data_IF_404614285083
#
_entry.id   IF_404614285083
#
_cell.length_a   1.000
_cell.length_b   1.000
_cell.length_c   1.000
_cell.angle_alpha   90.00
_cell.angle_beta   90.00
_cell.angle_gamma   90.00
#
_symmetry.space_group_name_H-M   'P 1'
#
loop_
_entity.id
_entity.type
_entity.pdbx_description
1 polymer ?
#
# COMPACT_ATOMS: atom_id res chain seq x y z
N UNK A 1 18.07 11.43 -78.51
CA UNK A 1 18.81 11.46 -77.50
C UNK A 1 19.47 11.92 -76.97
N UNK A 2 19.84 12.92 -76.05
CA UNK A 2 18.75 12.17 -74.37
C UNK A 2 17.81 13.47 -74.17
N UNK A 3 16.46 13.29 -74.45
CA UNK A 3 15.13 13.68 -73.68
C UNK A 3 14.82 13.00 -72.49
N UNK A 4 15.40 11.56 -72.10
CA UNK A 4 15.53 10.76 -71.06
C UNK A 4 15.69 10.91 -69.97
N UNK A 5 16.54 11.52 -69.52
CA UNK A 5 17.10 12.17 -68.41
C UNK A 5 16.27 13.21 -67.35
N UNK A 6 15.01 13.65 -68.18
CA UNK A 6 14.15 14.54 -67.61
C UNK A 6 13.11 14.25 -67.56
N UNK A 7 12.66 12.86 -67.88
CA UNK A 7 11.60 12.28 -67.46
C UNK A 7 11.51 11.21 -66.64
N UNK A 8 13.09 10.83 -66.07
CA UNK A 8 13.20 9.60 -64.57
C UNK A 8 12.63 10.84 -63.56
N UNK A 9 13.11 11.82 -63.31
CA UNK A 9 12.78 12.51 -61.95
C UNK A 9 11.51 13.03 -61.87
N UNK A 10 10.78 12.71 -62.89
CA UNK A 10 9.20 12.73 -63.27
C UNK A 10 8.51 11.36 -62.63
N UNK A 11 9.19 10.61 -62.98
CA UNK A 11 8.37 8.76 -62.50
C UNK A 11 8.94 8.28 -61.31
N UNK A 12 9.23 8.98 -60.35
CA UNK A 12 9.23 9.34 -58.98
C UNK A 12 8.22 9.49 -58.17
N UNK A 13 7.50 9.79 -58.23
CA UNK A 13 5.78 10.36 -57.59
C UNK A 13 4.30 9.42 -57.59
N UNK A 14 4.27 8.24 -58.69
CA UNK A 14 3.80 7.54 -58.88
C UNK A 14 3.66 5.68 -58.46
N UNK A 15 4.97 5.21 -57.85
CA UNK A 15 4.99 4.49 -57.43
C UNK A 15 6.00 4.57 -55.65
N UNK A 16 4.90 5.12 -54.80
CA UNK A 16 4.23 3.52 -54.53
C UNK A 16 4.56 3.07 -52.85
N UNK A 17 4.59 3.58 -52.12
CA UNK A 17 4.68 2.62 -50.43
C UNK A 17 5.54 1.58 -50.46
N UNK A 18 6.59 2.13 -50.46
CA UNK A 18 7.98 1.18 -49.78
C UNK A 18 8.40 1.47 -48.39
N UNK A 19 7.66 1.18 -47.14
CA UNK A 19 8.14 0.31 -45.56
C UNK A 19 8.95 2.06 -44.99
N UNK A 20 7.56 3.26 -44.79
CA UNK A 20 7.61 3.58 -43.12
C UNK A 20 7.67 2.24 -42.56
N UNK A 21 8.98 1.98 -41.87
CA UNK A 21 9.41 1.24 -40.78
C UNK A 21 8.35 2.02 -39.40
N UNK A 22 7.31 1.85 -39.52
CA UNK A 22 7.06 2.17 -38.37
C UNK A 22 7.52 1.76 -37.51
N UNK A 23 8.18 1.49 -36.58
CA UNK A 23 8.22 1.28 -35.80
C UNK A 23 7.45 1.25 -34.68
N UNK A 24 6.61 0.04 -34.25
CA UNK A 24 5.56 0.06 -33.75
C UNK A 24 5.97 0.66 -32.45
N UNK A 25 5.50 1.16 -32.24
CA UNK A 25 5.25 2.34 -31.18
C UNK A 25 4.82 1.57 -29.88
N UNK A 26 6.07 0.55 -29.54
CA UNK A 26 6.27 -0.11 -28.10
C UNK A 26 5.13 0.73 -27.05
N UNK A 27 4.19 0.05 -26.85
CA UNK A 27 2.90 0.82 -26.25
C UNK A 27 3.59 1.08 -25.24
N UNK A 28 3.32 2.34 -25.31
CA UNK A 28 3.85 3.27 -23.68
C UNK A 28 3.42 2.54 -22.63
N UNK A 29 4.44 1.61 -22.06
CA UNK A 29 4.46 0.99 -20.93
C UNK A 29 3.85 1.95 -19.72
N UNK A 30 2.86 1.89 -19.31
CA UNK A 30 1.93 2.19 -18.06
C UNK A 30 3.56 2.57 -17.32
N UNK A 31 4.03 3.77 -16.99
CA UNK A 31 5.30 4.49 -16.30
C UNK A 31 5.32 3.74 -15.08
N UNK A 32 5.94 2.41 -14.49
CA UNK A 32 5.39 1.62 -13.13
C UNK A 32 5.82 2.74 -12.01
N UNK A 33 4.79 3.04 -11.21
CA UNK A 33 4.63 3.74 -10.14
C UNK A 33 5.37 3.46 -8.75
N UNK A 34 5.90 1.56 -8.64
CA UNK A 34 6.50 1.07 -7.76
C UNK A 34 5.83 0.30 -7.51
N UNK A 35 6.43 -0.79 -6.25
CA UNK A 35 5.38 -1.85 -5.99
C UNK A 35 4.22 -1.51 -4.92
N UNK A 36 3.54 -2.02 -5.43
CA UNK A 36 2.22 -2.05 -4.56
C UNK A 36 2.00 -3.06 -3.49
N UNK A 37 1.71 -2.45 -1.97
CA UNK A 37 2.58 -3.45 -1.44
C UNK A 37 1.35 -3.64 -0.09
N UNK A 38 0.76 -4.91 0.09
CA UNK A 38 -0.50 -5.14 0.62
C UNK A 38 0.31 -5.93 1.77
N UNK A 39 0.11 -5.44 3.21
CA UNK A 39 -0.14 -6.52 4.59
C UNK A 39 -0.90 -7.42 5.30
N UNK A 40 -0.52 -9.07 5.43
CA UNK A 40 -1.50 -9.18 6.27
C UNK A 40 -1.49 -9.76 7.29
N UNK A 41 -1.27 -9.06 8.62
CA UNK A 41 -0.79 -8.81 9.69
C UNK A 41 -1.99 -9.22 10.89
N UNK A 42 -1.64 -9.96 11.91
CA UNK A 42 -2.17 -10.30 13.04
C UNK A 42 -3.08 -9.03 13.60
N UNK A 43 -4.26 -9.10 14.22
CA UNK A 43 -4.87 -7.61 14.53
C UNK A 43 -4.55 -7.67 16.26
N UNK A 44 -3.61 -7.86 16.38
CA UNK A 44 -3.14 -8.19 17.88
C UNK A 44 -1.55 -8.92 18.07
N UNK A 45 -0.89 -8.24 19.17
CA UNK A 45 -0.06 -8.72 19.60
C UNK A 45 0.18 -9.23 20.82
N UNK A 46 0.72 -10.29 21.22
CA UNK A 46 0.58 -11.10 22.50
C UNK A 46 1.53 -10.86 23.29
N UNK A 47 2.14 -10.52 24.07
CA UNK A 47 3.41 -11.00 24.90
C UNK A 47 3.55 -12.30 24.56
N UNK A 48 5.33 -12.65 24.57
CA UNK A 48 5.76 -14.19 24.45
C UNK A 48 4.78 -15.20 23.54
N UNK A 49 3.73 -14.37 22.07
CA UNK A 49 3.43 -15.16 21.77
C UNK A 49 3.82 -15.48 20.31
N UNK A 50 3.97 -16.14 19.22
CA UNK A 50 4.64 -15.91 17.97
C UNK A 50 3.49 -15.28 17.43
N UNK A 51 3.85 -13.91 16.05
CA UNK A 51 2.45 -13.47 15.35
C UNK A 51 3.61 -13.47 14.04
N UNK A 52 2.87 -14.19 13.00
CA UNK A 52 3.08 -14.09 11.16
C UNK A 52 2.67 -13.03 10.35
N UNK A 53 3.52 -12.52 9.72
CA UNK A 53 3.04 -11.43 9.24
C UNK A 53 3.50 -11.80 7.02
N UNK A 54 2.37 -11.89 6.51
CA UNK A 54 2.86 -11.94 5.21
C UNK A 54 2.06 -10.69 4.67
N UNK A 55 3.82 -10.68 3.54
CA UNK A 55 3.23 -9.60 2.30
C UNK A 55 2.97 -10.18 0.84
N UNK A 56 1.70 -9.37 0.35
CA UNK A 56 1.65 -9.43 -0.76
C UNK A 56 2.02 -7.89 -1.67
N UNK A 57 2.78 -8.45 -3.13
CA UNK A 57 3.67 -7.61 -3.78
C UNK A 57 2.39 -7.29 -5.06
N UNK A 58 2.34 -6.44 -5.56
CA UNK A 58 1.73 -6.24 -6.79
C UNK A 58 2.01 -5.20 -7.58
N UNK A 59 2.28 -5.36 -8.90
CA UNK A 59 3.16 -4.19 -9.68
C UNK A 59 4.58 -4.09 -9.30
N UNK A 60 5.40 -5.23 -9.56
CA UNK A 60 6.39 -5.05 -8.98
C UNK A 60 7.46 -5.08 -10.26
N UNK A 61 8.01 -4.60 -10.68
CA UNK A 61 8.90 -5.12 -11.64
C UNK A 61 10.25 -5.24 -11.67
N UNK A 62 11.07 -6.32 -12.16
CA UNK A 62 12.11 -7.07 -11.80
C UNK A 62 12.45 -7.61 -10.93
N UNK A 63 13.85 -7.09 -9.82
CA UNK A 63 14.17 -7.71 -9.17
C UNK A 63 13.55 -7.37 -7.68
N UNK A 64 12.78 -8.38 -7.20
CA UNK A 64 11.52 -7.64 -5.95
C UNK A 64 12.48 -8.54 -4.81
N UNK A 65 13.09 -7.69 -3.70
CA UNK A 65 13.39 -7.75 -2.62
C UNK A 65 12.81 -7.40 -1.35
N UNK A 66 12.45 -7.84 -0.57
CA UNK A 66 11.81 -7.67 0.93
C UNK A 66 12.68 -7.90 2.03
N UNK A 67 12.29 -6.67 3.11
CA UNK A 67 12.90 -6.59 4.64
C UNK A 67 12.07 -6.21 5.43
N UNK A 68 12.01 -6.96 6.05
CA UNK A 68 11.52 -7.09 7.47
C UNK A 68 12.08 -6.16 8.43
N UNK A 69 11.68 -5.40 9.19
CA UNK A 69 12.59 -5.01 10.49
C UNK A 69 11.20 -5.26 11.69
N UNK A 70 11.58 -5.41 12.86
CA UNK A 70 11.03 -6.03 14.20
C UNK A 70 11.48 -5.07 15.27
N UNK A 71 10.71 -4.65 16.23
CA UNK A 71 11.08 -4.27 17.38
C UNK A 71 12.58 -3.92 18.01
N UNK A 72 12.79 -5.54 18.30
CA UNK A 72 14.56 -5.60 18.66
C UNK A 72 15.62 -5.34 17.49
N UNK A 73 15.21 -4.88 16.27
CA UNK A 73 16.52 -5.27 15.45
C UNK A 73 16.27 -5.99 14.56
N UNK A 74 15.51 -6.93 14.85
CA UNK A 74 15.98 -8.13 14.26
C UNK A 74 15.62 -8.34 12.77
N UNK A 75 15.93 -8.82 11.72
CA UNK A 75 15.28 -8.49 10.19
C UNK A 75 14.66 -9.97 9.44
N UNK A 76 14.18 -9.63 8.62
CA UNK A 76 13.78 -10.73 7.46
C UNK A 76 13.30 -10.61 6.03
N UNK A 77 13.96 -11.40 5.29
CA UNK A 77 13.60 -10.65 3.99
C UNK A 77 12.93 -12.08 3.38
N UNK A 78 12.14 -13.09 4.13
CA UNK A 78 11.12 -13.60 3.29
C UNK A 78 9.37 -12.85 3.40
N UNK A 79 8.87 -13.19 2.58
CA UNK A 79 7.62 -12.50 1.96
C UNK A 79 6.62 -13.26 3.47
N UNK A 80 6.71 -14.41 3.87
CA UNK A 80 6.17 -14.66 5.19
C UNK A 80 7.26 -14.89 6.33
N UNK A 81 7.19 -13.80 7.44
CA UNK A 81 7.59 -13.81 8.09
C UNK A 81 6.85 -14.05 10.05
N UNK A 82 7.74 -14.71 10.53
CA UNK A 82 7.55 -14.78 11.87
C UNK A 82 8.26 -14.25 13.07
N UNK A 83 7.57 -13.33 13.99
CA UNK A 83 8.26 -12.92 14.99
C UNK A 83 7.28 -13.00 16.45
N UNK A 84 8.04 -13.51 17.19
CA UNK A 84 7.58 -13.29 18.89
C UNK A 84 7.76 -11.86 19.59
N UNK A 85 6.98 -11.70 20.06
CA UNK A 85 7.21 -9.91 21.03
C UNK A 85 7.42 -10.77 22.30
N UNK A 86 8.82 -9.95 22.61
CA UNK A 86 9.70 -10.55 23.98
C UNK A 86 9.30 -8.88 24.81
N UNK A 87 8.89 -8.19 24.27
CA UNK A 87 8.49 -6.32 25.17
C UNK A 87 6.77 -6.09 25.03
N UNK A 88 6.24 -5.54 25.88
CA UNK A 88 4.92 -5.01 26.35
C UNK A 88 5.42 -3.77 25.78
N UNK A 89 3.94 -3.56 25.61
CA UNK A 89 4.11 -2.16 25.16
C UNK A 89 3.63 -1.81 23.76
N UNK A 90 3.56 -0.27 23.24
CA UNK A 90 3.99 0.22 21.75
C UNK A 90 5.25 -0.30 21.10
N UNK A 91 4.47 -0.94 19.84
CA UNK A 91 6.16 -1.09 19.10
C UNK A 91 5.54 -0.97 17.57
N UNK A 92 6.40 -1.17 17.15
CA UNK A 92 6.55 -0.59 15.73
C UNK A 92 7.07 -1.95 14.25
N UNK A 93 6.29 -2.31 13.39
CA UNK A 93 7.06 -3.73 13.06
C UNK A 93 6.91 -2.79 11.31
N UNK A 94 8.51 -2.93 11.03
CA UNK A 94 8.04 -1.66 9.56
C UNK A 94 8.23 -3.08 8.58
N UNK A 95 8.14 -3.10 7.25
CA UNK A 95 8.48 -3.91 6.27
C UNK A 95 8.90 -2.82 5.05
N UNK A 96 10.08 -3.17 4.03
CA UNK A 96 10.55 -2.35 3.12
C UNK A 96 10.41 -3.32 1.69
N UNK A 97 9.86 -2.88 0.37
CA UNK A 97 9.63 -3.81 -0.30
C UNK A 97 10.76 -3.00 -1.49
N UNK A 98 11.70 -3.30 -2.17
CA UNK A 98 12.71 -2.96 -3.25
C UNK A 98 12.43 -3.28 -4.30
N UNK A 99 12.06 -2.96 -5.55
CA UNK A 99 11.96 -3.30 -6.92
C UNK A 99 13.36 -2.03 -7.86
N UNK A 100 13.21 -2.78 -9.12
CA UNK A 100 13.88 -1.98 -10.10
C UNK A 100 12.91 -0.56 -10.15
N UNK A 101 12.03 -0.09 -9.84
CA UNK A 101 11.70 1.49 -9.60
C UNK A 101 11.28 1.95 -8.54
N UNK A 102 11.30 1.51 -7.37
CA UNK A 102 11.84 2.00 -6.34
C UNK A 102 11.67 1.28 -4.77
N UNK A 103 11.24 2.06 -4.34
CA UNK A 103 11.22 1.15 -2.85
C UNK A 103 9.57 1.56 -1.96
N UNK A 104 8.89 0.71 -1.79
CA UNK A 104 7.70 0.92 -0.62
C UNK A 104 7.64 0.44 0.65
N UNK A 105 7.55 1.33 1.50
CA UNK A 105 7.45 0.72 2.95
C UNK A 105 6.25 0.89 3.90
N UNK A 106 6.08 -0.22 4.28
CA UNK A 106 4.61 -0.31 5.13
C UNK A 106 5.32 -0.39 6.82
N UNK A 107 4.44 0.59 7.73
CA UNK A 107 4.62 0.51 9.20
C UNK A 107 3.47 0.02 9.80
N UNK A 108 3.62 -0.95 10.36
CA UNK A 108 2.59 -1.33 11.47
C UNK A 108 3.12 -0.87 13.08
N UNK A 109 1.75 -0.44 13.65
CA UNK A 109 1.91 -0.03 15.30
C UNK A 109 1.46 -1.18 15.81
N UNK A 110 1.52 -1.78 16.81
CA UNK A 110 1.23 -2.82 17.67
C UNK A 110 1.34 -2.39 19.38
N UNK A 111 0.21 -2.67 20.05
CA UNK A 111 0.31 -2.48 21.67
C UNK A 111 0.11 -4.08 22.49
N UNK A 112 1.68 -4.36 22.48
CA UNK A 112 1.93 -5.81 23.36
C UNK A 112 1.33 -6.04 24.58
N UNK A 113 0.13 -6.83 24.48
CA UNK A 113 -0.39 -6.90 26.28
C UNK A 113 0.14 -8.29 26.33
N UNK A 114 0.33 -8.40 27.64
CA UNK A 114 -0.15 -9.61 28.35
C UNK A 114 -1.04 -10.42 28.66
N UNK A 115 -1.20 -11.51 28.17
CA UNK A 115 -2.51 -12.44 28.86
C UNK A 115 -2.27 -12.58 30.44
N UNK A 116 -2.58 -12.22 31.30
CA UNK A 116 -2.44 -12.71 32.68
C UNK A 116 -3.62 -13.71 32.77
N UNK A 117 -2.87 -14.84 32.93
CA UNK A 117 -3.64 -16.14 33.22
C UNK A 117 -4.31 -16.38 34.35
N UNK A 118 -5.33 -15.15 35.14
CA UNK A 118 -5.87 -14.91 36.43
C UNK A 118 -7.31 -15.10 36.41
N UNK A 119 -7.71 -16.47 37.09
CA UNK A 119 -8.75 -16.89 37.40
C UNK A 119 -10.01 -15.26 37.36
N UNK A 120 -10.45 -15.91 36.27
CA UNK A 120 -12.52 -15.51 36.56
C UNK A 120 -12.77 -14.00 35.28
N UNK A 121 -11.80 -13.82 34.98
CA UNK A 121 -12.13 -12.43 34.33
C UNK A 121 -12.64 -12.23 32.56
N UNK A 122 -14.04 -12.31 32.29
CA UNK A 122 -14.36 -12.29 30.97
C UNK A 122 -13.42 -11.04 30.49
N UNK A 123 -12.99 -11.06 29.54
CA UNK A 123 -12.71 -10.35 28.28
C UNK A 123 -11.98 -9.14 28.41
N UNK A 124 -10.69 -9.03 28.77
CA UNK A 124 -10.03 -7.36 28.56
C UNK A 124 -9.85 -7.68 27.41
N UNK A 125 -10.63 -7.73 26.24
CA UNK A 125 -10.36 -7.11 24.87
C UNK A 125 -10.00 -6.07 24.57
N UNK A 126 -9.16 -5.67 24.17
CA UNK A 126 -8.70 -3.73 23.54
C UNK A 126 -10.21 -3.20 22.88
N UNK A 127 -11.27 -3.50 23.98
CA UNK A 127 -12.70 -2.76 23.68
C UNK A 127 -11.82 -1.00 23.68
N UNK A 128 -10.63 -0.49 24.48
CA UNK A 128 -10.03 0.85 24.44
C UNK A 128 -10.06 1.42 23.05
N UNK A 129 -9.65 0.60 22.18
CA UNK A 129 -9.46 1.19 20.60
C UNK A 129 -10.30 1.30 20.02
N UNK A 130 -11.76 0.39 19.93
CA UNK A 130 -12.97 0.98 19.09
C UNK A 130 -13.62 1.82 20.21
N UNK A 131 -13.90 2.32 20.91
CA UNK A 131 -14.29 3.56 21.34
C UNK A 131 -13.87 4.80 21.21
N UNK A 132 -12.86 5.03 21.05
CA UNK A 132 -12.18 6.59 19.98
C UNK A 132 -12.76 7.20 18.52
N UNK A 133 -13.43 6.18 17.60
CA UNK A 133 -14.06 6.71 16.56
C UNK A 133 -15.11 6.57 16.39
N UNK A 134 -15.79 6.19 17.59
CA UNK A 134 -17.75 6.06 17.28
C UNK A 134 -18.10 7.48 18.63
N UNK A 135 -17.47 7.56 19.27
CA UNK A 135 -17.70 8.70 20.57
C UNK A 135 -17.36 10.38 19.47
N UNK A 136 -16.25 10.37 18.74
CA UNK A 136 -16.32 11.57 17.87
C UNK A 136 -17.05 11.48 17.07
N UNK A 137 -17.57 10.80 16.14
CA UNK A 137 -18.67 10.73 14.96
C UNK A 137 -20.24 11.20 15.70
N UNK A 138 -20.46 10.20 16.93
CA UNK A 138 -22.06 10.46 17.54
C UNK A 138 -21.89 12.20 18.33
N UNK A 139 -20.62 12.29 18.93
CA UNK A 139 -20.70 13.87 19.23
C UNK A 139 -20.58 14.56 18.77
N UNK A 140 -20.13 14.62 17.48
CA UNK A 140 -19.84 15.29 15.81
C UNK A 140 -22.29 15.86 15.21
N UNK A 141 -22.36 14.34 15.30
CA UNK A 141 -23.78 14.51 15.14
C UNK A 141 -24.74 15.11 16.46
N UNK A 142 -24.35 14.76 17.44
CA UNK A 142 -25.13 15.55 18.73
C UNK A 142 -24.19 16.88 18.86
N UNK A 143 -23.76 17.15 18.39
CA UNK A 143 -23.44 18.81 18.71
C UNK A 143 -23.80 19.64 17.48
N UNK A 144 -23.91 18.75 16.32
CA UNK A 144 -24.56 19.38 15.16
C UNK A 144 -26.19 19.80 15.51
N UNK A 145 -26.59 18.60 15.99
CA UNK A 145 -27.88 18.55 16.29
C UNK A 145 -28.44 19.60 17.57
N UNK A 146 -27.65 19.78 18.54
CA UNK A 146 -28.09 21.20 19.77
C UNK A 146 -27.69 21.97 19.12
N UNK A 147 -26.65 22.60 17.77
CA UNK A 147 -26.32 23.98 17.28
C UNK A 147 -26.98 24.44 16.32
N UNK A 148 -27.89 23.72 15.24
CA UNK A 148 -28.88 23.58 14.60
C UNK A 148 -30.07 24.14 14.77
N UNK A 149 -30.59 23.23 15.93
CA UNK A 149 -32.15 23.54 16.44
C UNK A 149 -32.31 24.66 16.39
N UNK A 150 -31.68 25.60 17.52
CA UNK A 150 -31.87 26.69 17.87
C UNK A 150 -32.22 27.79 16.49
N UNK A 151 -31.56 27.39 16.19
CA UNK A 151 -31.53 28.62 14.35
C UNK A 151 -33.02 28.47 13.99
N UNK A 152 -32.85 27.00 13.51
CA UNK A 152 -34.33 26.83 13.22
C UNK A 152 -35.71 27.05 13.66
N UNK A 153 -35.98 27.13 14.90
CA UNK A 153 -36.95 27.38 16.02
C UNK A 153 -37.19 28.68 15.43
N UNK A 154 -35.92 29.88 15.53
CA UNK A 154 -36.76 31.09 15.60
C UNK A 154 -36.97 31.85 14.19
N UNK A 155 -37.24 30.86 13.28
CA UNK A 155 -36.96 31.82 11.80
C UNK A 155 -38.10 30.75 10.74
N UNK A 156 -38.74 30.42 12.02
CA UNK A 156 -40.90 29.78 11.69
C UNK A 156 -41.05 31.15 11.93
#
# INVERSE_FOLDING_TARGET
>A
MSTYLNTLLALCCLLGCAVGVAVAGTPAQAADDGPNVTVSAPERAVYNATSTFDVSVTNATGNVSVEWTFPDGSTATTRQASYRFQQTGNVTVTVAITDDTGTTTRTLDYEVYRYTSGRGDSQVLPVLGMLGVAVGFMGFVVALYFKVLPWFYQNI
#
